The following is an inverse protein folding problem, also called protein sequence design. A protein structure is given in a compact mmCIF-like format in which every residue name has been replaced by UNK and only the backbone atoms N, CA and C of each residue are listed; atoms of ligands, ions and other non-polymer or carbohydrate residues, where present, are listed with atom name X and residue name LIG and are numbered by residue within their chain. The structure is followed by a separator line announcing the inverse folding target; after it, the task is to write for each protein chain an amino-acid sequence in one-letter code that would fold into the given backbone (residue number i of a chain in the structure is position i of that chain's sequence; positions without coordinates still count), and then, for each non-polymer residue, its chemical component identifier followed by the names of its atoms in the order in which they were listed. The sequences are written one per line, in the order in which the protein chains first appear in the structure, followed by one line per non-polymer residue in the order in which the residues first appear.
data_IF_893505351351
#
_entry.id   IF_893505351351
#
_cell.length_a   1.000
_cell.length_b   1.000
_cell.length_c   1.000
_cell.angle_alpha   90.00
_cell.angle_beta   90.00
_cell.angle_gamma   90.00
#
_symmetry.space_group_name_H-M   'P 1'
#
loop_
_entity.id
_entity.type
_entity.pdbx_description
1 polymer ?
#
# COMPACT_ATOMS: atom_id res chain seq x y z
N UNK A 1 5.92 -14.43 -7.79
CA UNK A 1 4.61 -14.31 -8.11
C UNK A 1 3.95 -13.40 -6.83
N UNK A 2 2.71 -13.31 -7.76
CA UNK A 2 1.84 -12.31 -6.51
C UNK A 2 0.66 -13.22 -5.76
N UNK A 3 0.59 -12.72 -4.19
CA UNK A 3 0.77 -13.13 -3.30
C UNK A 3 -1.52 -13.30 -2.76
N UNK A 4 -2.13 -12.58 -3.46
CA UNK A 4 -3.51 -12.41 -3.47
C UNK A 4 -4.30 -13.45 -4.60
N UNK A 5 -4.01 -15.00 -4.20
CA UNK A 5 -4.33 -15.75 -5.25
C UNK A 5 -4.84 -15.66 -7.19
N UNK A 6 -4.39 -14.33 -7.35
CA UNK A 6 -4.41 -14.72 -8.89
C UNK A 6 -2.85 -15.46 -9.38
N UNK A 7 -2.10 -15.08 -8.48
CA UNK A 7 -0.25 -15.87 -9.20
C UNK A 7 0.33 -15.24 -10.10
N UNK A 8 -0.27 -14.47 -10.52
CA UNK A 8 0.66 -13.26 -11.68
C UNK A 8 1.74 -12.75 -11.14
N UNK A 9 2.75 -12.90 -12.17
CA UNK A 9 3.95 -11.78 -11.94
C UNK A 9 4.41 -10.34 -11.43
N UNK A 10 4.72 -9.99 -10.04
CA UNK A 10 4.83 -9.17 -9.61
C UNK A 10 5.64 -7.99 -10.91
N UNK A 11 6.79 -8.23 -10.91
CA UNK A 11 7.62 -7.08 -11.92
C UNK A 11 7.04 -7.18 -12.98
N UNK A 12 6.60 -7.97 -13.60
CA UNK A 12 5.88 -7.89 -14.94
C UNK A 12 4.56 -6.96 -14.70
N UNK A 13 3.75 -7.12 -13.66
CA UNK A 13 2.74 -6.37 -13.61
C UNK A 13 3.05 -5.02 -13.84
N UNK A 14 4.43 -4.60 -12.44
CA UNK A 14 4.53 -3.10 -12.54
C UNK A 14 5.28 -2.53 -14.15
N UNK A 15 5.92 -2.94 -14.75
CA UNK A 15 6.17 -3.04 -16.17
C UNK A 15 5.02 -2.80 -17.24
N UNK A 16 3.31 -2.99 -16.69
CA UNK A 16 2.30 -2.59 -17.53
C UNK A 16 2.21 -0.96 -17.11
N UNK A 17 2.72 -0.83 -16.22
CA UNK A 17 2.93 0.62 -15.74
C UNK A 17 3.31 2.01 -16.60
N UNK A 18 2.68 2.66 -17.35
CA UNK A 18 3.71 3.19 -18.65
C UNK A 18 4.91 4.27 -17.70
N UNK A 19 5.89 4.65 -19.15
CA UNK A 19 7.25 5.49 -18.13
C UNK A 19 5.54 6.92 -18.19
N UNK A 20 6.58 7.50 -16.86
CA UNK A 20 6.29 8.65 -16.59
C UNK A 20 6.19 9.88 -17.86
N UNK A 21 7.09 9.69 -18.45
CA UNK A 21 6.92 11.23 -19.35
C UNK A 21 6.51 10.51 -21.04
N UNK A 22 5.45 9.20 -21.14
CA UNK A 22 4.66 8.70 -21.93
C UNK A 22 3.34 8.98 -21.68
N UNK A 23 2.97 8.83 -19.98
CA UNK A 23 1.48 9.30 -19.78
C UNK A 23 1.66 10.28 -18.82
N UNK A 24 2.04 11.34 -18.73
CA UNK A 24 1.79 12.63 -17.75
C UNK A 24 0.56 12.43 -16.58
N UNK A 25 0.72 12.64 -15.49
CA UNK A 25 -0.16 12.58 -14.92
C UNK A 25 -0.40 11.89 -13.26
N UNK A 26 -0.87 12.00 -12.54
CA UNK A 26 -1.16 11.45 -10.79
C UNK A 26 -0.84 9.77 -10.89
N UNK A 27 0.03 9.29 -10.49
CA UNK A 27 -0.22 7.72 -9.94
C UNK A 27 -0.10 7.49 -9.10
N UNK A 28 -1.37 6.11 -8.40
CA UNK A 28 -1.46 5.83 -7.88
C UNK A 28 -0.69 4.19 -7.15
N UNK A 29 -0.82 4.03 -5.86
CA UNK A 29 -0.20 2.77 -5.63
C UNK A 29 -1.51 1.62 -4.58
N UNK A 30 -2.45 0.93 -5.00
CA UNK A 30 -3.19 0.37 -3.80
C UNK A 30 -2.45 -1.12 -3.69
N UNK A 31 -2.51 -0.77 -2.28
CA UNK A 31 -2.54 -2.00 -1.41
C UNK A 31 -3.74 -2.44 -1.00
N UNK A 32 -3.81 -3.82 -1.44
CA UNK A 32 -4.94 -4.40 -1.21
C UNK A 32 -4.79 -5.24 0.36
N UNK A 33 -5.68 -5.42 1.06
CA UNK A 33 -5.34 -5.63 2.51
C UNK A 33 -7.13 -6.24 2.80
N UNK A 34 -7.47 -6.20 2.12
CA UNK A 34 -8.96 -6.65 2.22
C UNK A 34 -9.22 -8.30 2.89
N UNK A 35 -8.32 -9.09 2.29
CA UNK A 35 -8.44 -10.26 2.81
C UNK A 35 -9.57 -10.78 3.19
N UNK A 36 -10.55 -11.08 2.26
CA UNK A 36 -11.98 -11.29 2.99
C UNK A 36 -12.09 -12.65 2.57
N UNK A 37 -11.18 -13.48 1.94
CA UNK A 37 -11.29 -14.96 1.91
C UNK A 37 -11.23 -15.80 2.77
N UNK A 38 -12.30 -16.55 2.99
CA UNK A 38 -12.34 -17.74 3.51
C UNK A 38 -11.24 -18.62 4.18
N UNK A 39 -10.66 -18.45 5.37
CA UNK A 39 -9.54 -18.88 6.28
C UNK A 39 -8.44 -18.42 5.99
N UNK A 40 -8.67 -17.34 5.42
CA UNK A 40 -6.75 -16.52 4.86
C UNK A 40 -7.30 -16.06 5.99
N UNK A 41 -5.99 -15.43 6.64
CA UNK A 41 -5.13 -14.68 7.80
C UNK A 41 -3.76 -14.33 7.55
N UNK A 42 -3.50 -14.27 6.31
CA UNK A 42 -1.53 -14.01 6.42
C UNK A 42 -1.26 -12.55 6.60
N UNK A 43 -2.11 -11.79 6.04
CA UNK A 43 -2.41 -10.52 5.86
C UNK A 43 -2.41 -9.67 6.53
N UNK A 44 -3.47 -9.83 7.61
CA UNK A 44 -3.68 -9.85 9.10
C UNK A 44 -2.78 -9.38 9.84
N UNK A 45 -1.48 -11.09 9.87
CA UNK A 45 -0.35 -10.24 10.54
C UNK A 45 0.35 -9.41 10.38
N UNK A 46 0.58 -9.14 9.07
CA UNK A 46 1.41 -8.30 8.55
C UNK A 46 1.22 -7.35 8.86
N UNK A 47 -0.26 -6.46 8.69
CA UNK A 47 -1.15 -5.42 9.51
C UNK A 47 -1.15 -5.21 10.57
N UNK A 48 -1.23 -6.01 11.64
CA UNK A 48 -1.56 -5.98 12.42
C UNK A 48 -0.20 -5.98 13.08
N UNK A 49 1.01 -6.45 13.65
CA UNK A 49 2.21 -7.07 13.67
C UNK A 49 2.95 -6.44 13.60
N UNK A 50 3.20 -6.38 11.95
CA UNK A 50 4.50 -5.54 11.89
C UNK A 50 4.03 -4.44 10.20
N UNK A 51 3.43 -3.16 10.90
CA UNK A 51 2.83 -2.45 9.97
C UNK A 51 3.76 -1.78 9.02
N UNK A 52 5.01 -1.45 9.55
CA UNK A 52 6.33 -1.21 8.85
C UNK A 52 6.41 -2.14 7.71
N UNK A 53 6.41 -2.98 7.52
CA UNK A 53 6.81 -4.00 6.87
C UNK A 53 6.27 -3.58 5.67
N UNK A 54 5.16 -3.46 5.27
CA UNK A 54 4.10 -3.15 4.84
C UNK A 54 4.18 -1.85 4.31
N UNK A 55 4.28 -1.09 4.86
CA UNK A 55 4.58 0.25 4.36
C UNK A 55 5.82 1.07 3.91
N UNK A 56 7.08 0.21 4.24
CA UNK A 56 8.52 0.23 2.98
C UNK A 56 7.93 -0.76 1.96
N UNK A 57 7.55 -1.88 1.97
CA UNK A 57 7.04 -2.22 0.63
C UNK A 57 6.33 -1.63 -0.34
N UNK A 58 5.25 -0.74 0.45
CA UNK A 58 4.54 0.43 -0.63
C UNK A 58 5.43 1.13 -1.50
N UNK A 59 6.71 1.82 -0.24
CA UNK A 59 7.32 2.90 -0.31
C UNK A 59 8.01 2.81 -1.71
N UNK A 60 8.74 1.39 -1.84
CA UNK A 60 9.48 0.40 -2.80
C UNK A 60 8.41 0.42 -4.31
N UNK A 61 7.41 -0.32 -4.01
CA UNK A 61 6.50 -0.63 -4.69
C UNK A 61 6.67 1.30 -5.59
N UNK A 62 5.97 2.01 -4.89
CA UNK A 62 5.64 3.40 -5.08
C UNK A 62 6.74 3.99 -6.02
N UNK A 63 8.15 3.41 -5.49
CA UNK A 63 8.97 4.28 -6.41
C UNK A 63 9.43 3.69 -7.47
N UNK A 64 9.20 2.12 -7.81
CA UNK A 64 9.41 1.15 -8.81
C UNK A 64 8.49 2.13 -10.20
N UNK A 65 7.46 2.66 -9.36
CA UNK A 65 6.32 2.44 -10.68
C UNK A 65 6.18 3.91 -11.00
N UNK A 66 6.70 4.95 -10.56
CA UNK A 66 6.46 6.40 -10.39
C UNK A 66 5.07 7.04 -9.75
N UNK A 67 4.78 6.37 -8.96
CA UNK A 67 3.55 6.87 -7.66
C UNK A 67 3.67 7.43 -6.39
N UNK A 68 3.49 8.52 -6.78
CA UNK A 68 3.54 9.15 -5.84
C UNK A 68 2.52 9.25 -4.30
N UNK A 69 1.23 8.39 -4.45
CA UNK A 69 0.33 8.53 -3.78
C UNK A 69 -0.14 6.67 -3.30
N UNK A 70 -0.37 6.79 -2.67
CA UNK A 70 -0.53 5.12 -2.11
C UNK A 70 -1.41 5.32 -1.29
N UNK A 71 -2.67 3.94 -1.82
CA UNK A 71 -3.99 3.67 -0.70
C UNK A 71 -3.91 2.60 -0.54
N UNK A 72 -3.65 2.23 1.13
CA UNK A 72 -4.02 1.06 1.86
C UNK A 72 -5.50 0.94 2.57
N UNK A 73 -6.03 -0.33 1.23
CA UNK A 73 -7.65 -0.03 1.50
C UNK A 73 -7.56 -1.49 2.72
N UNK A 74 -7.75 -1.19 4.02
CA UNK A 74 -8.22 -2.31 4.67
C UNK A 74 -9.17 -2.70 4.84
N UNK A 75 -9.79 -3.83 4.79
CA UNK A 75 -11.15 -4.31 5.33
C UNK A 75 -11.84 -3.86 6.44
N UNK A 76 -12.92 -3.22 6.71
CA UNK A 76 -13.84 -3.04 7.27
C UNK A 76 -13.62 -3.20 9.19
N UNK A 77 -13.60 -4.76 9.43
CA UNK A 77 -13.38 -5.82 9.93
C UNK A 77 -12.44 -5.43 10.71
N UNK A 78 -11.47 -5.16 10.19
CA UNK A 78 -9.81 -4.72 10.60
C UNK A 78 -9.88 -3.79 11.47
N UNK A 79 -10.67 -3.12 12.48
CA UNK A 79 -10.27 -1.87 12.96
C UNK A 79 -8.58 -1.75 14.05
N UNK A 80 -8.56 -2.49 14.30
CA UNK A 80 -7.19 -2.46 15.23
C UNK A 80 -6.14 -2.51 14.14
N UNK A 81 -6.26 -3.34 12.84
CA UNK A 81 -4.72 -3.15 11.77
C UNK A 81 -5.19 -1.97 10.99
N UNK A 82 -6.30 -1.32 10.56
CA UNK A 82 -6.51 -0.25 10.46
C UNK A 82 -5.79 1.03 11.69
N UNK A 83 -6.08 0.73 12.53
CA UNK A 83 -5.85 1.61 13.65
C UNK A 83 -4.18 1.74 13.68
N UNK A 84 -3.29 0.37 13.68
CA UNK A 84 -1.74 0.20 13.49
C UNK A 84 -0.96 0.48 12.64
N UNK A 85 -2.07 0.72 11.04
CA UNK A 85 -0.70 1.07 10.14
C UNK A 85 -1.27 2.26 10.55
N UNK A 86 -2.61 2.79 10.64
CA UNK A 86 -1.94 4.55 10.80
C UNK A 86 -1.31 5.14 11.47
N UNK A 87 -0.92 4.22 12.90
CA UNK A 87 0.18 5.13 13.82
C UNK A 87 1.02 5.08 13.36
N UNK A 88 1.31 3.93 12.44
CA UNK A 88 2.67 3.72 11.83
C UNK A 88 3.15 4.24 10.81
N UNK A 89 2.19 4.80 10.03
CA UNK A 89 2.12 5.83 8.82
C UNK A 89 2.10 7.25 9.49
N UNK A 90 1.82 7.25 10.48
CA UNK A 90 2.11 9.10 11.42
C UNK A 90 3.74 8.70 12.00
N UNK A 91 4.25 8.21 12.44
CA UNK A 91 5.49 7.86 12.55
C UNK A 91 6.52 7.84 11.55
N UNK A 92 6.04 7.26 10.09
CA UNK A 92 6.83 7.67 9.48
C UNK A 92 6.68 8.69 8.51
N UNK A 93 5.80 9.84 8.58
CA UNK A 93 5.73 11.10 8.38
C UNK A 93 6.30 12.21 9.46
N UNK A 94 6.20 11.36 10.51
CA UNK A 94 7.25 12.51 11.74
C UNK A 94 8.41 12.20 11.35
N UNK A 95 8.89 10.85 10.72
CA UNK A 95 10.52 10.75 10.79
C UNK A 95 10.63 11.05 9.25
N UNK A 96 9.76 11.96 8.48
CA UNK A 96 10.48 12.72 6.82
C UNK A 96 9.98 11.49 6.20
N UNK A 97 9.87 10.18 6.50
CA UNK A 97 9.80 9.01 5.33
C UNK A 97 8.79 9.25 4.28
N UNK A 98 7.77 9.87 4.88
CA UNK A 98 6.73 10.14 3.81
C UNK A 98 6.37 11.55 3.78
N UNK A 99 5.93 12.22 2.82
CA UNK A 99 5.16 13.63 2.86
C UNK A 99 5.92 14.26 1.50
N UNK A 100 6.26 15.60 1.71
CA UNK A 100 6.41 16.24 0.33
C UNK A 100 8.54 16.43 -0.02
N UNK A 101 9.22 15.79 1.26
CA UNK A 101 10.13 15.60 0.85
C UNK A 101 10.98 14.00 1.34
N UNK A 102 10.40 13.05 0.91
CA UNK A 102 10.47 12.03 1.47
C UNK A 102 11.67 11.37 1.33
N UNK A 103 12.15 10.80 2.41
CA UNK A 103 13.56 10.26 2.79
C UNK A 103 14.59 11.50 2.57
N UNK A 104 14.24 12.60 2.16
CA UNK A 104 15.35 13.81 1.63
C UNK A 104 15.79 13.57 0.15
N UNK A 105 14.85 13.03 -0.74
CA UNK A 105 15.41 12.70 -1.79
C UNK A 105 14.69 13.84 -2.65
N UNK A 106 14.28 14.51 -2.16
CA UNK A 106 13.23 15.91 -3.09
C UNK A 106 11.85 15.89 -3.45
N UNK A 107 11.07 14.72 -3.54
CA UNK A 107 10.32 13.91 -3.90
C UNK A 107 9.48 13.70 -2.51
N UNK A 108 8.10 14.08 -3.43
CA UNK A 108 6.53 14.03 -2.13
C UNK A 108 6.33 12.44 -2.70
N UNK A 109 5.86 11.56 -1.37
CA UNK A 109 5.67 10.17 -1.40
C UNK A 109 4.24 10.31 0.00
N UNK A 110 2.90 10.39 -0.33
CA UNK A 110 1.84 10.49 0.80
C UNK A 110 1.37 8.86 0.37
N UNK A 111 0.91 8.64 1.90
CA UNK A 111 -0.08 7.40 2.25
C UNK A 111 -1.22 8.00 2.84
N UNK A 112 -2.43 7.08 2.59
CA UNK A 112 -3.56 7.14 3.21
C UNK A 112 -4.55 5.80 3.51
N UNK A 113 -4.64 5.63 4.72
CA UNK A 113 -5.32 4.31 4.95
C UNK A 113 -6.90 4.89 4.57
N UNK A 114 -7.72 4.05 3.69
CA UNK A 114 -8.79 4.08 3.31
C UNK A 114 -9.82 2.60 4.13
N UNK A 115 -10.84 2.77 4.87
CA UNK A 115 -11.32 0.79 5.43
C UNK A 115 -12.32 0.72 4.35
N UNK A 116 -12.54 -0.46 4.08
CA UNK A 116 -13.62 -1.00 3.63
C UNK A 116 -15.08 -1.03 4.49
N UNK A 117 -16.17 -1.52 4.16
CA UNK A 117 -17.56 -1.81 4.95
C UNK A 117 -18.05 -3.25 4.71
N UNK A 118 -16.91 -4.07 4.88
CA UNK A 118 -17.40 -5.53 4.88
C UNK A 118 -17.82 -5.98 3.75
N UNK A 119 -17.30 -5.93 2.59
CA UNK A 119 -17.85 -6.39 1.27
C UNK A 119 -16.46 -7.25 0.64
N UNK A 120 -16.85 -8.71 0.38
CA UNK A 120 -15.74 -9.33 -0.36
C UNK A 120 -15.59 -8.95 -1.63
N UNK A 121 -16.67 -8.27 -1.94
CA UNK A 121 -15.82 -7.45 -3.94
C UNK A 121 -15.39 -6.79 -3.99
N UNK A 122 -15.17 -6.29 -2.81
CA UNK A 122 -14.13 -4.87 -3.24
C UNK A 122 -12.77 -5.31 -3.48
N UNK A 123 -12.32 -6.40 -2.17
CA UNK A 123 -11.00 -7.12 -2.64
C UNK A 123 -10.42 -7.38 -4.08
#
# INVERSE_FOLDING_TARGET
RGRGGAGFSCGLKYSFVPPVEKVPGPRYLLVNADESEPGTFKDIRFIEDDPHQILEGAAIAAHAIGANDIYFYIRGEMALGAQRVQQAMDECYAKGIFGENALGFGKRLDATVHRGAGAYICG
#
